data_IF_607007592173
#
_entry.id   IF_607007592173
#
_cell.length_a   1.000
_cell.length_b   1.000
_cell.length_c   1.000
_cell.angle_alpha   90.00
_cell.angle_beta   90.00
_cell.angle_gamma   90.00
#
_symmetry.space_group_name_H-M   'P 1'
#
loop_
_entity.id
_entity.type
_entity.pdbx_description
1 polymer ?
#
# COMPACT_ATOMS: atom_id res chain seq x y z
N UNK A 1 -4.52 16.47 -25.48
CA UNK A 1 -3.78 17.21 -24.59
C UNK A 1 -4.49 17.71 -23.47
N UNK A 2 -5.30 18.84 -23.89
CA UNK A 2 -5.67 19.79 -22.59
C UNK A 2 -6.31 19.23 -21.47
N UNK A 3 -7.77 18.13 -21.59
CA UNK A 3 -8.06 17.42 -20.45
C UNK A 3 -7.05 16.60 -19.64
N UNK A 4 -6.23 15.76 -20.01
CA UNK A 4 -4.89 15.29 -19.22
C UNK A 4 -4.02 15.98 -18.36
N UNK A 5 -4.43 17.63 -19.27
CA UNK A 5 -2.92 18.54 -18.62
C UNK A 5 -4.31 19.01 -17.62
N UNK A 6 -5.54 19.25 -17.56
CA UNK A 6 -6.46 19.45 -16.53
C UNK A 6 -6.58 19.02 -15.47
N UNK A 7 -7.20 17.71 -16.16
CA UNK A 7 -6.72 16.27 -14.72
C UNK A 7 -5.88 16.48 -13.96
N UNK A 8 -4.50 16.29 -14.55
CA UNK A 8 -3.24 16.48 -13.74
C UNK A 8 -3.43 17.47 -12.90
N UNK A 9 -3.06 18.73 -12.89
CA UNK A 9 -3.28 19.79 -12.91
C UNK A 9 -4.10 20.09 -11.34
N UNK A 10 -5.11 20.03 -11.66
CA UNK A 10 -6.42 20.00 -11.00
C UNK A 10 -6.20 18.60 -9.90
N UNK A 11 -6.30 17.64 -10.09
CA UNK A 11 -7.02 16.26 -9.04
C UNK A 11 -5.52 15.14 -9.04
N UNK A 12 -4.28 15.69 -9.38
CA UNK A 12 -3.47 14.39 -9.27
C UNK A 12 -2.03 15.57 -8.40
N UNK A 13 -1.85 16.96 -9.23
CA UNK A 13 -0.79 17.62 -8.96
C UNK A 13 -0.70 17.94 -7.47
N UNK A 14 -1.90 18.10 -6.73
CA UNK A 14 -2.15 18.77 -5.33
C UNK A 14 -2.00 18.18 -4.39
N UNK A 15 -2.34 16.30 -4.53
CA UNK A 15 -1.84 15.46 -3.90
C UNK A 15 -0.89 14.75 -4.08
N UNK A 16 0.20 15.07 -5.06
CA UNK A 16 1.19 14.33 -6.10
C UNK A 16 2.05 13.52 -4.35
N UNK A 17 2.73 14.33 -3.96
CA UNK A 17 3.75 14.13 -3.05
C UNK A 17 3.50 13.25 -1.98
N UNK A 18 2.13 13.56 -1.70
CA UNK A 18 1.63 12.57 -0.67
C UNK A 18 2.03 11.02 -1.37
N UNK A 19 0.34 10.83 -2.48
CA UNK A 19 0.77 9.57 -3.30
C UNK A 19 1.91 8.90 -3.67
N UNK A 20 2.71 9.79 -3.91
CA UNK A 20 3.88 8.88 -4.16
C UNK A 20 4.48 8.52 -3.29
N UNK A 21 4.86 9.01 -1.90
CA UNK A 21 5.35 8.49 -0.75
C UNK A 21 4.50 7.44 -0.35
N UNK A 22 3.00 7.49 -0.45
CA UNK A 22 2.15 6.21 -0.43
C UNK A 22 2.75 5.47 -1.15
N UNK A 23 3.15 5.23 -2.59
CA UNK A 23 3.32 4.17 -3.74
C UNK A 23 4.80 3.54 -3.16
N UNK A 24 5.77 4.63 -3.31
CA UNK A 24 6.81 4.19 -2.63
C UNK A 24 7.13 3.30 -1.45
N UNK A 25 6.38 3.67 -0.06
CA UNK A 25 6.24 2.90 1.02
C UNK A 25 5.20 1.37 0.75
N UNK A 26 4.64 1.48 -0.39
CA UNK A 26 4.01 -0.15 -0.77
C UNK A 26 5.21 -0.83 -1.55
N UNK A 27 5.66 -0.22 -2.00
CA UNK A 27 6.95 -0.73 -3.04
C UNK A 27 7.85 -1.24 -2.10
N UNK A 28 8.53 -1.07 -1.23
CA UNK A 28 9.28 -1.14 0.08
C UNK A 28 8.83 -2.59 0.91
N UNK A 29 7.74 -2.54 1.07
CA UNK A 29 6.50 -3.14 2.00
C UNK A 29 6.59 -4.77 1.11
N UNK A 30 5.90 -4.29 -0.05
CA UNK A 30 6.13 -5.73 -0.87
C UNK A 30 7.35 -6.21 -1.12
N UNK A 31 8.36 -5.19 -1.30
CA UNK A 31 9.95 -5.77 -2.06
C UNK A 31 10.45 -6.63 -0.67
N UNK A 32 10.30 -6.38 0.87
CA UNK A 32 10.38 -6.80 2.14
C UNK A 32 10.11 -7.92 2.13
N UNK A 33 8.52 -7.97 1.65
CA UNK A 33 7.66 -9.02 1.94
C UNK A 33 8.30 -10.58 1.07
N UNK A 34 8.51 -10.35 -0.35
CA UNK A 34 9.34 -10.67 -1.80
C UNK A 34 10.69 -11.64 -0.50
N UNK A 35 11.60 -11.03 0.07
CA UNK A 35 12.57 -11.26 0.89
C UNK A 35 12.14 -12.57 2.06
N UNK A 36 11.38 -12.74 2.67
CA UNK A 36 10.81 -13.17 4.04
C UNK A 36 10.02 -14.48 3.16
N UNK A 37 9.23 -14.15 2.43
CA UNK A 37 8.23 -15.06 2.85
C UNK A 37 7.72 -15.39 1.06
N UNK A 38 9.11 -14.87 0.05
CA UNK A 38 8.77 -15.29 -1.21
C UNK A 38 7.74 -14.34 -2.10
N UNK A 39 7.99 -14.96 -3.45
CA UNK A 39 7.11 -14.02 -4.53
C UNK A 39 5.56 -14.82 -4.11
N UNK A 40 5.56 -15.81 -4.10
CA UNK A 40 4.13 -16.48 -3.70
C UNK A 40 3.25 -15.37 -2.74
N UNK A 41 3.69 -15.36 -1.84
CA UNK A 41 2.97 -14.77 -0.63
C UNK A 41 2.49 -13.08 -1.18
N UNK A 42 3.59 -12.43 -1.95
CA UNK A 42 3.42 -10.96 -2.14
C UNK A 42 1.79 -11.30 -3.48
N UNK A 43 2.05 -12.01 -4.31
CA UNK A 43 1.77 -12.30 -5.47
C UNK A 43 -0.03 -12.47 -5.09
N UNK A 44 -0.32 -13.40 -4.02
CA UNK A 44 -1.40 -13.54 -3.43
C UNK A 44 -1.96 -12.47 -2.67
N UNK A 45 -0.95 -11.36 -2.38
CA UNK A 45 -1.45 -10.52 -1.78
C UNK A 45 -2.02 -9.03 -2.62
N UNK A 46 -2.01 -8.94 -3.43
CA UNK A 46 -1.83 -7.98 -4.46
C UNK A 46 -3.16 -7.27 -4.37
N UNK A 47 -4.43 -8.13 -5.21
CA UNK A 47 -5.91 -7.41 -5.10
C UNK A 47 -6.59 -9.04 -4.77
N UNK A 48 -7.46 -8.32 -4.68
CA UNK A 48 -8.76 -9.54 -4.92
C UNK A 48 -8.73 -10.35 -6.28
N UNK A 49 -9.03 -11.67 -6.33
CA UNK A 49 -8.48 -12.31 -7.55
C UNK A 49 -7.25 -12.84 -7.92
N UNK A 50 -6.52 -12.00 -7.32
CA UNK A 50 -4.66 -12.63 -7.62
C UNK A 50 -4.01 -14.11 -6.54
N UNK A 51 -3.39 -14.64 -7.50
CA UNK A 51 -3.49 -15.92 -6.59
C UNK A 51 -2.32 -16.57 -7.34
N UNK A 52 -1.02 -17.26 -6.59
CA UNK A 52 -0.06 -17.66 -7.38
C UNK A 52 -0.45 -19.14 -7.12
N UNK A 53 -0.66 -19.81 -8.46
CA UNK A 53 -0.94 -21.51 -8.53
C UNK A 53 0.53 -22.73 -9.16
N UNK A 54 1.44 -22.17 -8.51
CA UNK A 54 2.80 -22.88 -8.53
C UNK A 54 2.78 -22.99 -10.50
N UNK A 55 4.22 -23.81 -10.15
CA UNK A 55 4.29 -23.94 -11.49
C UNK A 55 4.54 -22.50 -12.29
N UNK A 56 5.20 -21.33 -12.27
CA UNK A 56 5.19 -20.04 -12.70
C UNK A 56 3.96 -19.70 -13.42
N UNK A 57 2.72 -20.21 -12.67
CA UNK A 57 1.64 -19.63 -13.32
C UNK A 57 0.53 -18.66 -11.97
N UNK A 58 0.15 -17.70 -12.73
CA UNK A 58 0.00 -16.52 -11.75
C UNK A 58 -1.44 -16.33 -11.83
N UNK A 59 -2.26 -16.50 -11.37
CA UNK A 59 -3.71 -16.00 -11.65
C UNK A 59 -3.50 -14.19 -11.11
N UNK A 60 -4.19 -13.33 -12.18
CA UNK A 60 -4.43 -11.92 -12.19
C UNK A 60 -6.26 -11.55 -12.17
N UNK A 61 -7.11 -12.44 -12.89
CA UNK A 61 -8.19 -12.36 -12.45
C UNK A 61 -9.18 -13.73 -12.03
N UNK A 62 -10.39 -13.02 -11.76
CA UNK A 62 -11.57 -14.58 -11.69
C UNK A 62 -11.99 -14.80 -12.84
N UNK A 63 -11.70 -14.28 -13.81
CA UNK A 63 -12.77 -14.49 -15.25
C UNK A 63 -11.86 -15.41 -16.30
N UNK A 64 -13.00 -16.45 -16.41
CA UNK A 64 -12.62 -17.32 -17.61
C UNK A 64 -11.74 -17.07 -18.89
N UNK A 65 -10.59 -16.28 -18.96
CA UNK A 65 -9.75 -16.49 -19.81
C UNK A 65 -8.78 -16.86 -20.22
N UNK A 66 -8.59 -17.23 -21.46
CA UNK A 66 -7.16 -18.36 -21.56
C UNK A 66 -5.77 -18.05 -21.05
N UNK A 67 -5.08 -19.00 -20.74
CA UNK A 67 -4.02 -18.62 -19.83
C UNK A 67 -2.75 -17.64 -21.18
N UNK A 68 -1.88 -17.14 -20.33
CA UNK A 68 -1.20 -16.38 -21.53
C UNK A 68 0.21 -17.15 -21.37
N UNK A 69 1.27 -17.43 -22.05
CA UNK A 69 2.74 -17.62 -21.63
C UNK A 69 3.28 -16.59 -22.19
N UNK A 70 4.14 -15.60 -21.33
CA UNK A 70 4.63 -14.36 -21.03
C UNK A 70 6.32 -14.68 -21.29
N UNK A 71 6.87 -15.71 -21.14
CA UNK A 71 8.20 -16.15 -20.86
C UNK A 71 9.11 -15.03 -22.29
N UNK A 72 10.17 -14.65 -21.48
CA UNK A 72 10.50 -13.26 -22.63
C UNK A 72 10.03 -12.04 -22.36
N UNK A 73 8.79 -11.65 -21.70
CA UNK A 73 8.24 -10.47 -21.31
C UNK A 73 9.27 -10.12 -19.83
N UNK A 74 8.40 -8.90 -19.81
CA UNK A 74 8.57 -7.92 -18.66
C UNK A 74 7.37 -7.71 -17.91
N UNK A 75 7.30 -8.61 -16.62
CA UNK A 75 6.08 -8.28 -16.21
C UNK A 75 6.01 -7.08 -14.85
N UNK A 76 5.31 -6.28 -15.07
CA UNK A 76 5.29 -4.93 -13.76
C UNK A 76 4.38 -4.82 -12.75
N UNK A 77 5.10 -4.84 -11.89
CA UNK A 77 3.39 -4.44 -10.53
C UNK A 77 3.82 -3.09 -10.52
N UNK A 78 2.52 -2.57 -10.54
CA UNK A 78 2.35 -0.82 -10.29
C UNK A 78 1.17 -0.67 -9.60
N UNK A 79 1.63 0.09 -8.26
CA UNK A 79 0.81 0.06 -6.75
C UNK A 79 -0.08 1.69 -7.40
N UNK A 80 -1.28 1.35 -7.56
CA UNK A 80 -2.09 2.18 -7.29
C UNK A 80 -2.77 3.03 -5.84
N UNK A 81 -2.79 4.61 -5.86
CA UNK A 81 -3.96 4.85 -4.36
C UNK A 81 -5.45 4.40 -4.81
N UNK A 82 -6.05 4.52 -5.99
CA UNK A 82 -7.25 4.14 -5.96
C UNK A 82 -7.89 2.59 -5.27
N UNK A 83 -8.83 2.45 -5.15
CA UNK A 83 -9.11 1.28 -4.61
C UNK A 83 -9.54 0.16 -5.87
N UNK A 84 -8.99 0.06 -7.10
CA UNK A 84 -9.10 -0.49 -8.36
C UNK A 84 -8.32 -0.81 -8.99
N UNK A 85 -7.78 -1.93 -9.31
CA UNK A 85 -6.80 -2.62 -9.88
C UNK A 85 -6.95 -3.60 -11.13
N UNK A 86 -6.04 -3.85 -12.38
CA UNK A 86 -6.40 -4.35 -13.39
C UNK A 86 -5.31 -4.97 -14.03
N UNK A 87 -5.55 -5.59 -15.43
CA UNK A 87 -4.41 -5.76 -16.24
C UNK A 87 -3.96 -5.02 -17.67
N UNK A 88 -3.06 -4.86 -17.61
CA UNK A 88 -2.63 -4.20 -19.11
C UNK A 88 -1.69 -5.18 -19.62
N UNK A 89 -1.21 -4.85 -20.72
CA UNK A 89 -0.32 -4.95 -21.96
C UNK A 89 0.05 -4.25 -22.87
N UNK A 90 0.90 -4.42 -23.56
CA UNK A 90 1.69 -3.96 -24.60
C UNK A 90 0.62 -4.89 -25.88
N UNK A 91 0.95 -4.17 -27.29
CA UNK A 91 0.08 -5.19 -28.11
C UNK A 91 1.15 -5.64 -28.53
N UNK A 92 2.63 -5.19 -28.61
CA UNK A 92 3.99 -6.40 -29.27
C UNK A 92 4.07 -7.31 -28.05
N UNK A 93 3.47 -7.66 -27.00
CA UNK A 93 3.19 -8.87 -26.06
C UNK A 93 4.55 -8.98 -25.39
N UNK A 94 5.15 -7.68 -25.26
CA UNK A 94 6.72 -7.72 -24.74
C UNK A 94 6.50 -6.85 -23.33
N UNK A 95 5.55 -6.67 -22.95
CA UNK A 95 5.48 -6.00 -21.26
C UNK A 95 3.98 -6.09 -21.20
N UNK A 96 3.65 -6.29 -19.89
CA UNK A 96 2.37 -6.95 -19.32
C UNK A 96 2.73 -5.77 -17.47
N UNK A 97 1.72 -5.59 -17.27
CA UNK A 97 1.28 -4.66 -16.38
C UNK A 97 0.70 -5.66 -15.52
N UNK A 98 0.74 -5.94 -14.00
CA UNK A 98 -0.60 -5.57 -12.69
C UNK A 98 -0.83 -4.43 -12.14
N UNK A 99 -1.42 -3.78 -12.72
CA UNK A 99 -2.18 -2.82 -11.77
C UNK A 99 -2.98 -3.27 -10.36
N UNK A 100 -2.04 -2.78 -9.09
CA UNK A 100 -2.95 -3.59 -8.05
C UNK A 100 -3.32 -2.04 -6.74
N UNK A 101 -3.87 -1.89 -5.88
CA UNK A 101 -4.26 -1.00 -4.89
C UNK A 101 -3.48 -1.13 -3.79
N UNK A 102 -2.51 -0.09 -3.27
CA UNK A 102 -1.32 0.21 -1.95
C UNK A 102 -2.75 -1.16 -1.30
N UNK A 103 -1.70 -1.33 -0.24
CA UNK A 103 -2.04 -2.41 0.73
C UNK A 103 -2.62 -1.56 2.17
N UNK A 104 -3.26 -1.54 3.36
CA UNK A 104 -3.50 -0.93 4.44
C UNK A 104 -4.21 0.67 4.35
N UNK A 105 -3.60 1.13 5.43
CA UNK A 105 -4.34 2.82 5.16
C UNK A 105 -3.62 3.74 4.55
N UNK A 106 -2.33 3.44 3.92
CA UNK A 106 -2.09 4.02 2.80
C UNK A 106 -3.35 4.02 1.42
N UNK A 107 -4.08 3.50 1.62
CA UNK A 107 -4.77 3.28 -0.16
C UNK A 107 -6.11 4.18 0.19
N UNK A 108 -6.32 4.29 1.61
CA UNK A 108 -7.54 5.44 1.78
C UNK A 108 -7.95 6.49 1.89
N UNK A 109 -8.62 6.73 0.89
CA UNK A 109 -9.03 8.35 0.68
C UNK A 109 -10.76 7.97 0.94
N UNK A 110 -11.42 7.20 2.01
CA UNK A 110 -12.41 6.96 2.34
C UNK A 110 -12.24 7.43 3.68
N UNK A 111 -12.66 8.83 3.92
CA UNK A 111 -12.67 9.58 4.89
C UNK A 111 -13.34 9.03 6.22
N UNK A 112 -14.17 7.84 5.69
CA UNK A 112 -15.08 7.36 6.86
C UNK A 112 -14.16 5.66 7.62
N UNK A 113 -13.19 5.21 6.81
CA UNK A 113 -12.66 4.26 7.32
C UNK A 113 -11.28 4.63 8.38
N UNK A 114 -10.91 6.19 8.38
CA UNK A 114 -9.76 6.54 8.93
C UNK A 114 -10.65 7.67 9.75
N UNK A 115 -11.77 7.66 9.94
CA UNK A 115 -11.94 8.64 10.63
C UNK A 115 -11.75 8.31 12.35
N UNK A 116 -10.75 9.07 12.70
CA UNK A 116 -10.42 8.68 14.19
C UNK A 116 -11.80 9.23 14.77
N UNK A 117 -12.27 7.81 15.57
CA UNK A 117 -13.28 7.92 16.54
C UNK A 117 -13.28 9.12 17.24
N UNK A 118 -14.09 10.09 17.82
CA UNK A 118 -13.97 11.36 18.48
C UNK A 118 -13.92 10.85 19.79
N UNK A 119 -14.32 10.01 20.69
CA UNK A 119 -14.06 9.68 21.48
C UNK A 119 -12.57 8.83 21.90
N UNK A 120 -12.29 8.52 20.99
CA UNK A 120 -10.73 8.26 21.02
C UNK A 120 -9.49 9.32 20.81
N UNK A 121 -9.83 10.14 19.97
CA UNK A 121 -9.16 11.58 19.66
C UNK A 121 -9.25 12.17 21.01
N UNK A 122 -10.50 12.21 21.76
CA UNK A 122 -10.34 13.02 23.01
C UNK A 122 -9.34 12.33 24.04
N UNK A 123 -9.48 10.51 24.23
CA UNK A 123 -8.51 10.45 24.95
C UNK A 123 -7.66 10.12 24.88
N UNK A 124 -6.95 10.26 23.74
CA UNK A 124 -5.34 9.98 23.14
C UNK A 124 -4.83 11.46 22.74
N UNK A 125 -5.45 12.08 22.22
CA UNK A 125 -5.02 12.99 21.24
C UNK A 125 -5.56 12.69 20.21
N UNK A 126 -5.81 13.62 19.19
CA UNK A 126 -6.32 13.58 17.57
C UNK A 126 -4.85 12.45 17.00
N UNK A 127 -3.61 13.36 17.18
CA UNK A 127 -2.56 12.53 16.35
C UNK A 127 -2.15 11.45 16.90
N UNK A 128 -2.59 11.23 18.16
CA UNK A 128 -1.89 9.69 18.26
C UNK A 128 -3.08 8.68 18.11
N UNK A 129 -4.43 9.20 18.34
CA UNK A 129 -5.50 8.75 17.60
C UNK A 129 -5.62 8.24 16.16
N UNK A 130 -5.33 8.87 15.88
CA UNK A 130 -4.91 8.49 14.12
C UNK A 130 -4.05 7.80 14.11
N UNK A 131 -2.33 7.82 14.37
CA UNK A 131 -1.58 6.44 14.25
C UNK A 131 -2.38 5.20 14.90
N UNK A 132 -2.59 5.18 16.02
CA UNK A 132 -3.26 4.28 16.49
C UNK A 132 -4.47 3.48 15.42
N UNK A 133 -5.29 4.31 15.08
CA UNK A 133 -5.99 3.61 13.77
C UNK A 133 -5.40 3.07 12.81
N UNK A 134 -4.26 4.05 12.42
CA UNK A 134 -3.62 2.92 10.78
C UNK A 134 -3.02 1.94 11.37
N UNK A 135 -2.56 1.66 12.78
CA UNK A 135 -2.19 0.82 13.25
C UNK A 135 -2.86 -0.84 12.85
N UNK A 136 -3.60 -0.53 12.42
CA UNK A 136 -5.46 -1.87 12.29
C UNK A 136 -4.62 -2.47 11.26
N UNK A 137 -3.72 -2.14 10.57
CA UNK A 137 -2.79 -2.99 9.81
C UNK A 137 -0.98 -2.53 9.77
N UNK A 138 -0.50 -3.54 9.66
CA UNK A 138 1.47 -3.50 9.94
C UNK A 138 1.89 -2.48 9.59
N UNK A 139 2.51 -1.22 9.68
CA UNK A 139 3.16 -0.03 9.28
C UNK A 139 4.55 0.12 9.62
N UNK A 140 5.35 0.72 9.09
CA UNK A 140 6.47 1.58 9.45
C UNK A 140 6.40 2.77 9.62
N UNK A 141 7.49 3.19 10.66
CA UNK A 141 7.20 4.89 10.81
C UNK A 141 7.43 5.72 9.74
N UNK A 142 8.04 5.17 8.87
CA UNK A 142 7.96 5.77 7.48
C UNK A 142 6.65 6.04 6.81
N UNK A 143 6.15 4.76 6.72
CA UNK A 143 4.43 4.91 6.29
C UNK A 143 3.57 5.72 7.00
N UNK A 144 4.12 5.74 8.33
CA UNK A 144 2.96 6.20 9.12
C UNK A 144 3.70 7.52 8.98
N UNK A 145 4.22 8.36 8.55
CA UNK A 145 4.59 9.59 8.34
C UNK A 145 4.42 10.02 7.00
N UNK A 146 4.38 9.12 5.51
CA UNK A 146 3.95 9.31 4.62
C UNK A 146 1.94 9.31 4.63
N UNK A 147 1.32 8.70 5.43
CA UNK A 147 -0.05 8.37 5.29
C UNK A 147 -0.25 9.74 6.55
N UNK A 148 0.03 9.90 7.46
CA UNK A 148 -0.46 11.24 8.16
C UNK A 148 -0.05 12.39 7.95
N UNK A 149 1.18 12.82 7.43
CA UNK A 149 1.85 13.84 6.75
C UNK A 149 2.85 14.95 7.99
N UNK A 150 2.71 13.79 9.11
CA UNK A 150 3.49 14.51 10.71
C UNK A 150 4.55 13.79 10.29
N UNK A 151 5.47 15.07 11.26
CA UNK A 151 6.92 14.80 10.83
C UNK A 151 8.25 13.31 11.87
N UNK A 152 8.39 12.63 11.42
CA UNK A 152 9.40 11.61 11.65
C UNK A 152 9.55 11.21 13.09
N UNK A 153 9.55 12.72 13.81
CA UNK A 153 9.66 12.84 15.43
C UNK A 153 8.73 12.51 16.21
N UNK A 154 7.48 13.32 15.18
CA UNK A 154 6.50 13.02 16.47
C UNK A 154 5.55 11.74 16.23
N UNK A 155 5.78 11.03 14.98
CA UNK A 155 5.16 9.72 14.38
C UNK A 155 6.11 9.35 15.51
N UNK A 156 7.71 9.11 15.54
CA UNK A 156 7.89 8.01 16.41
C UNK A 156 7.28 8.58 18.12
N UNK A 157 7.40 9.94 18.63
CA UNK A 157 7.07 10.31 19.85
C UNK A 157 5.69 9.24 20.47
N UNK A 158 4.67 9.32 19.14
CA UNK A 158 3.35 8.66 19.33
C UNK A 158 3.53 7.35 19.12
N UNK A 159 4.23 6.64 18.43
CA UNK A 159 4.40 5.32 18.66
C UNK A 159 5.08 4.68 19.64
N UNK A 160 5.97 5.43 20.64
CA UNK A 160 6.71 4.81 21.70
C UNK A 160 5.38 4.88 23.08
N UNK A 161 4.82 6.49 22.92
CA UNK A 161 4.38 6.35 23.55
C UNK A 161 2.41 5.00 23.76
N UNK A 162 2.32 4.98 22.44
CA UNK A 162 1.25 4.06 22.27
C UNK A 162 1.84 2.17 23.09
N UNK A 163 3.14 2.33 22.53
CA UNK A 163 4.21 0.96 22.81
C UNK A 163 4.49 0.89 24.33
N UNK A 164 4.42 2.13 24.94
CA UNK A 164 4.43 1.68 26.53
C UNK A 164 3.14 1.54 27.09
N UNK A 165 2.38 2.13 26.75
CA UNK A 165 0.25 1.63 26.91
C UNK A 165 0.25 0.30 26.53
N UNK A 166 0.61 -0.32 26.02
CA UNK A 166 0.64 -1.92 25.66
C UNK A 166 -0.36 -1.42 24.04
N UNK A 167 -0.70 -0.44 23.62
CA UNK A 167 -1.59 -0.23 22.29
C UNK A 167 -0.99 -0.70 21.22
N UNK A 168 0.32 -0.33 20.99
CA UNK A 168 0.81 -0.90 19.89
C UNK A 168 1.86 -2.22 20.29
N UNK A 169 2.28 -2.71 19.01
CA UNK A 169 3.55 -3.78 19.26
C UNK A 169 4.34 -3.39 17.88
N UNK A 170 5.38 -3.60 17.98
CA UNK A 170 6.64 -3.39 17.01
C UNK A 170 7.31 -4.96 17.12
N UNK A 171 6.86 -4.80 15.40
CA UNK A 171 8.21 -6.38 15.02
C UNK A 171 9.01 -6.57 14.07
N UNK A 172 10.13 -7.21 13.97
CA UNK A 172 11.37 -7.15 12.89
C UNK A 172 10.87 -7.45 11.54
N UNK A 173 11.34 -6.12 10.31
CA UNK A 173 10.87 -7.35 9.17
C UNK A 173 11.97 -6.29 8.33
N UNK A 174 12.73 -7.63 8.17
CA UNK A 174 13.97 -7.14 7.76
C UNK A 174 15.04 -5.99 7.90
N UNK A 175 15.13 -5.08 7.46
CA UNK A 175 15.85 -3.74 7.65
C UNK A 175 14.71 -2.56 8.20
N UNK A 176 13.57 -3.15 8.14
CA UNK A 176 12.50 -2.14 9.05
C UNK A 176 11.83 -2.49 10.04
N UNK A 177 11.01 -1.67 11.09
CA UNK A 177 10.56 -1.87 12.25
C UNK A 177 9.04 -1.85 11.71
N UNK A 178 8.26 -2.81 11.86
CA UNK A 178 6.54 -2.57 11.36
C UNK A 178 6.26 -2.41 13.15
N UNK A 179 5.09 -1.62 13.04
CA UNK A 179 4.24 -1.55 14.06
C UNK A 179 2.66 -1.79 13.92
N UNK A 180 2.24 -2.38 14.56
CA UNK A 180 0.55 -3.36 14.95
C UNK A 180 -0.01 -2.84 16.03
#
# INVERSE_FOLDING_TARGET
ARLLEYVWTETVRPAWERRRRILQADVAARTAQAGRGGWAAVLDGLRPGTRWLGGSRFQVNLHEYPPREISGAQLLFVPVTPYCGWVSWEESGLRYAVVYPCTGVLAGSDERRTAVPAALGALLGASRAQVLVLLGSPLSTTQLTAVTGQALGSVGRHLRVLLDAGLAQRHRAGRSVLYT
#
